data_IF_902412962418
#
_entry.id   IF_902412962418
#
_cell.length_a   1.000
_cell.length_b   1.000
_cell.length_c   1.000
_cell.angle_alpha   90.00
_cell.angle_beta   90.00
_cell.angle_gamma   90.00
#
_symmetry.space_group_name_H-M   'P 1'
#
loop_
_entity.id
_entity.type
_entity.pdbx_description
1 polymer ?
#
# COMPACT_ATOMS: atom_id res chain seq x y z
N UNK A 1 -16.68 -40.90 -17.59
CA UNK A 1 -15.52 -40.15 -16.93
C UNK A 1 -14.38 -40.70 -18.38
N UNK A 2 -13.91 -40.04 -19.37
CA UNK A 2 -13.13 -40.33 -20.27
C UNK A 2 -11.65 -41.01 -19.76
N UNK A 3 -10.97 -41.58 -20.24
CA UNK A 3 -9.43 -42.19 -19.99
C UNK A 3 -8.73 -41.06 -20.02
N UNK A 4 -7.81 -41.17 -19.34
CA UNK A 4 -6.93 -39.93 -18.87
C UNK A 4 -5.50 -40.94 -19.19
N UNK A 5 -4.89 -40.48 -20.77
CA UNK A 5 -3.83 -41.17 -21.44
C UNK A 5 -2.57 -39.93 -21.29
N UNK A 6 -1.45 -41.02 -20.89
CA UNK A 6 0.10 -40.45 -21.06
C UNK A 6 0.65 -40.02 -21.81
N UNK A 7 0.25 -38.33 -22.09
CA UNK A 7 0.74 -38.00 -23.27
C UNK A 7 2.20 -37.02 -23.48
N UNK A 8 3.23 -36.96 -24.52
CA UNK A 8 4.02 -36.04 -24.24
C UNK A 8 3.45 -34.49 -24.64
N UNK A 9 3.75 -33.21 -24.65
CA UNK A 9 4.10 -32.17 -24.54
C UNK A 9 4.08 -31.62 -25.53
N UNK A 10 5.00 -32.37 -26.56
CA UNK A 10 5.58 -32.71 -27.99
C UNK A 10 4.21 -32.33 -28.96
N UNK A 11 3.55 -33.85 -28.39
CA UNK A 11 2.26 -34.21 -29.32
C UNK A 11 1.33 -33.68 -29.61
N UNK A 12 1.26 -32.30 -28.94
CA UNK A 12 0.52 -31.03 -29.18
C UNK A 12 0.82 -29.33 -29.14
N UNK A 13 1.65 -29.32 -28.71
CA UNK A 13 2.50 -28.15 -28.88
C UNK A 13 4.10 -28.61 -30.33
N UNK A 14 3.92 -27.64 -30.62
CA UNK A 14 5.32 -27.25 -31.94
C UNK A 14 5.98 -25.81 -31.21
N UNK A 15 7.01 -25.74 -30.98
CA UNK A 15 8.05 -24.70 -31.15
C UNK A 15 7.78 -23.72 -31.91
N UNK A 16 7.49 -22.16 -31.53
CA UNK A 16 7.35 -21.40 -33.13
C UNK A 16 8.63 -21.10 -33.68
N UNK A 17 9.19 -21.21 -34.70
CA UNK A 17 10.65 -20.92 -35.46
C UNK A 17 11.11 -19.55 -35.43
N UNK A 18 11.99 -19.00 -35.62
CA UNK A 18 12.06 -17.93 -36.14
C UNK A 18 12.77 -17.31 -34.77
N UNK A 19 14.08 -16.91 -34.91
CA UNK A 19 15.03 -15.29 -34.35
C UNK A 19 15.37 -14.45 -35.16
N UNK A 20 14.84 -13.06 -34.64
CA UNK A 20 15.48 -12.10 -35.27
C UNK A 20 15.71 -11.23 -34.15
N UNK A 21 17.07 -10.33 -35.21
CA UNK A 21 18.23 -9.21 -34.81
C UNK A 21 17.07 -8.49 -33.79
N UNK A 22 17.97 -7.42 -33.08
CA UNK A 22 16.51 -6.04 -32.59
C UNK A 22 16.07 -5.37 -33.90
N UNK A 23 17.12 -4.77 -34.71
CA UNK A 23 16.78 -4.55 -35.87
C UNK A 23 16.34 -4.50 -37.12
N UNK A 24 15.58 -6.10 -36.76
CA UNK A 24 15.03 -6.63 -38.00
C UNK A 24 13.66 -5.91 -38.67
N UNK A 25 13.75 -5.58 -39.83
CA UNK A 25 12.57 -4.91 -40.13
C UNK A 25 11.31 -5.70 -40.25
N UNK A 26 11.59 -7.53 -40.14
CA UNK A 26 10.41 -8.01 -39.93
C UNK A 26 9.57 -7.94 -38.48
N UNK A 27 10.66 -7.27 -37.61
CA UNK A 27 9.13 -7.22 -35.99
C UNK A 27 9.49 -5.93 -35.36
N UNK A 28 10.07 -4.76 -36.69
CA UNK A 28 9.90 -3.13 -36.02
C UNK A 28 8.83 -2.98 -35.45
N UNK A 29 7.75 -3.08 -36.21
CA UNK A 29 6.05 -2.61 -35.60
C UNK A 29 5.72 -3.36 -34.53
N UNK A 30 6.40 -4.35 -34.06
CA UNK A 30 5.80 -5.67 -33.01
C UNK A 30 6.18 -4.64 -31.61
N UNK A 31 5.61 -4.71 -31.10
CA UNK A 31 5.76 -4.44 -29.46
C UNK A 31 6.57 -5.33 -28.23
N UNK A 32 6.98 -5.32 -27.61
CA UNK A 32 7.86 -6.44 -26.98
C UNK A 32 6.90 -6.73 -25.98
N UNK A 33 6.87 -8.32 -25.41
CA UNK A 33 6.73 -8.72 -23.93
C UNK A 33 8.21 -8.44 -23.52
N UNK A 34 7.66 -7.18 -22.39
CA UNK A 34 8.79 -6.95 -21.21
C UNK A 34 8.87 -8.14 -20.39
N UNK A 35 7.84 -8.50 -19.57
CA UNK A 35 7.97 -9.68 -18.87
C UNK A 35 6.33 -10.48 -18.69
N UNK A 36 6.98 -11.41 -18.91
CA UNK A 36 5.39 -12.83 -18.28
C UNK A 36 5.25 -12.74 -16.18
N UNK A 37 5.03 -12.50 -15.94
CA UNK A 37 5.16 -12.74 -14.73
C UNK A 37 4.01 -13.69 -13.72
N UNK A 38 4.31 -14.15 -12.46
CA UNK A 38 4.02 -15.09 -11.87
C UNK A 38 2.67 -15.44 -11.52
N UNK A 39 1.87 -14.87 -12.35
CA UNK A 39 0.52 -15.14 -12.05
C UNK A 39 0.29 -15.33 -13.50
N UNK A 40 1.18 -15.04 -15.00
CA UNK A 40 1.49 -15.92 -15.74
C UNK A 40 0.43 -14.18 -16.80
N UNK A 41 0.46 -13.49 -16.17
CA UNK A 41 -0.05 -12.07 -16.98
C UNK A 41 1.18 -11.37 -18.24
N UNK A 42 1.02 -11.21 -19.18
CA UNK A 42 1.67 -10.44 -19.77
C UNK A 42 2.09 -9.22 -19.59
N UNK A 43 3.02 -8.74 -19.85
CA UNK A 43 3.55 -6.74 -19.86
C UNK A 43 3.96 -6.92 -20.75
N UNK A 44 3.48 -5.33 -21.65
CA UNK A 44 3.96 -5.55 -23.24
C UNK A 44 4.38 -3.75 -22.71
N UNK A 45 5.70 -3.43 -23.58
CA UNK A 45 6.08 -2.26 -23.62
C UNK A 45 6.40 -1.96 -25.13
N UNK A 46 6.88 -0.89 -25.50
CA UNK A 46 7.61 -0.59 -26.55
C UNK A 46 9.21 0.11 -26.24
N UNK A 47 9.73 -0.72 -25.49
CA UNK A 47 11.27 -0.74 -24.71
C UNK A 47 12.28 -1.52 -25.88
N UNK A 48 12.86 -1.04 -26.55
CA UNK A 48 14.33 -1.55 -27.20
C UNK A 48 14.73 -2.69 -26.52
N UNK A 49 15.06 -3.72 -27.49
CA UNK A 49 16.02 -4.69 -26.82
C UNK A 49 17.43 -4.84 -27.12
N UNK A 50 18.40 -5.55 -26.63
CA UNK A 50 19.94 -5.75 -26.87
C UNK A 50 19.82 -7.08 -27.37
N UNK A 51 18.96 -7.96 -27.19
CA UNK A 51 19.49 -9.33 -27.41
C UNK A 51 17.96 -9.67 -28.89
N UNK A 52 18.43 -11.06 -29.27
CA UNK A 52 17.61 -11.51 -30.21
C UNK A 52 16.72 -11.87 -29.62
N UNK A 53 15.57 -12.04 -30.70
CA UNK A 53 14.32 -11.76 -30.44
C UNK A 53 13.27 -13.36 -31.33
N UNK A 54 12.57 -13.20 -30.05
CA UNK A 54 11.33 -14.44 -31.35
C UNK A 54 9.70 -13.44 -31.45
N UNK A 55 9.31 -14.11 -32.49
CA UNK A 55 7.58 -13.75 -32.38
C UNK A 55 6.79 -14.55 -31.63
N UNK A 56 5.98 -13.99 -30.64
CA UNK A 56 5.31 -14.55 -30.11
C UNK A 56 3.34 -14.06 -30.97
N UNK A 57 2.96 -15.30 -31.62
CA UNK A 57 1.48 -14.73 -32.33
C UNK A 57 0.17 -15.11 -30.38
N UNK A 58 -1.07 -14.21 -31.04
CA UNK A 58 -2.30 -14.33 -30.25
C UNK A 58 -2.78 -16.02 -30.43
N UNK A 59 -2.99 -16.63 -29.23
CA UNK A 59 -3.11 -17.99 -28.98
C UNK A 59 -1.95 -18.70 -28.92
N UNK A 60 -0.73 -18.05 -28.76
CA UNK A 60 0.84 -19.37 -29.07
C UNK A 60 0.89 -18.97 -26.94
N UNK A 61 1.55 -20.18 -26.34
CA UNK A 61 1.39 -20.82 -25.15
C UNK A 61 3.11 -19.98 -25.06
N UNK A 62 3.10 -19.26 -24.65
CA UNK A 62 4.54 -18.15 -23.84
C UNK A 62 5.16 -18.79 -22.81
N UNK A 63 6.78 -19.32 -22.45
CA UNK A 63 7.25 -19.50 -21.38
C UNK A 63 8.09 -18.84 -20.93
N UNK A 64 8.58 -18.17 -19.63
CA UNK A 64 9.91 -17.84 -19.52
C UNK A 64 10.65 -19.41 -19.02
N UNK A 65 11.71 -19.51 -19.97
CA UNK A 65 12.35 -20.61 -19.73
C UNK A 65 13.10 -20.62 -17.81
N UNK A 66 13.64 -19.40 -17.23
CA UNK A 66 14.01 -18.76 -16.50
C UNK A 66 13.25 -19.13 -14.82
N UNK A 67 12.17 -18.48 -15.39
CA UNK A 67 10.75 -18.56 -14.13
C UNK A 67 9.51 -19.36 -14.31
N UNK A 68 9.34 -20.02 -15.20
CA UNK A 68 8.60 -21.19 -15.59
C UNK A 68 7.84 -21.99 -14.34
N UNK A 69 9.14 -22.33 -12.79
CA UNK A 69 8.64 -23.10 -12.15
C UNK A 69 8.09 -22.38 -11.11
N UNK A 70 7.98 -21.13 -11.39
CA UNK A 70 7.74 -20.18 -10.24
C UNK A 70 6.08 -19.15 -11.40
N UNK A 71 5.89 -20.27 -12.09
CA UNK A 71 4.45 -19.65 -12.66
C UNK A 71 4.21 -19.04 -14.18
N UNK A 72 5.75 -18.25 -14.46
CA UNK A 72 5.56 -17.46 -15.66
C UNK A 72 5.48 -18.22 -16.54
N UNK A 73 4.63 -18.79 -17.22
CA UNK A 73 3.58 -19.56 -18.35
C UNK A 73 2.41 -18.83 -18.42
N UNK A 74 2.19 -18.22 -19.55
CA UNK A 74 0.76 -18.22 -20.18
C UNK A 74 0.84 -18.29 -21.26
N UNK A 75 -1.33 -18.39 -21.60
CA UNK A 75 -1.15 -18.40 -23.47
C UNK A 75 -1.28 -17.14 -23.77
N UNK A 76 -0.60 -16.45 -24.71
CA UNK A 76 -1.04 -15.32 -25.14
C UNK A 76 -1.86 -15.01 -25.50
N UNK A 77 -2.72 -14.04 -24.70
CA UNK A 77 -4.30 -13.32 -25.11
C UNK A 77 -4.64 -11.79 -26.01
N UNK A 78 -3.05 -11.71 -26.46
CA UNK A 78 -3.27 -10.55 -26.90
C UNK A 78 -4.01 -10.65 -28.50
N UNK A 79 -4.40 -9.29 -29.08
CA UNK A 79 -5.00 -9.22 -30.06
C UNK A 79 -3.94 -9.09 -31.50
N UNK A 80 -2.71 -8.55 -31.32
CA UNK A 80 -1.28 -8.57 -32.38
C UNK A 80 -0.31 -9.12 -32.12
N UNK A 81 0.12 -9.22 -32.87
CA UNK A 81 1.86 -10.08 -32.35
C UNK A 81 2.76 -9.49 -31.58
N UNK A 82 3.56 -9.98 -30.75
CA UNK A 82 3.98 -9.33 -30.00
C UNK A 82 5.82 -9.81 -30.33
N UNK A 83 6.88 -9.38 -29.77
CA UNK A 83 8.34 -9.96 -29.83
C UNK A 83 8.65 -10.17 -28.44
N UNK A 84 9.33 -11.16 -28.21
CA UNK A 84 10.14 -11.28 -26.87
C UNK A 84 11.19 -11.69 -26.94
N UNK A 85 12.41 -11.31 -25.74
CA UNK A 85 13.86 -12.30 -25.62
C UNK A 85 13.67 -13.57 -26.16
N UNK A 86 15.17 -13.78 -26.58
CA UNK A 86 14.99 -15.62 -26.57
C UNK A 86 15.02 -16.07 -25.14
N UNK A 87 15.01 -15.64 -23.81
CA UNK A 87 14.80 -16.24 -22.92
C UNK A 87 13.37 -16.50 -22.84
N UNK A 88 12.90 -16.60 -23.20
CA UNK A 88 11.63 -16.84 -23.73
C UNK A 88 11.23 -18.40 -24.65
N UNK A 89 10.14 -18.80 -24.81
CA UNK A 89 9.64 -19.62 -25.79
C UNK A 89 7.93 -19.64 -26.13
N UNK A 90 7.69 -19.76 -27.76
CA UNK A 90 6.48 -19.76 -28.05
C UNK A 90 6.12 -20.65 -28.55
N UNK A 91 4.89 -21.60 -28.40
CA UNK A 91 4.33 -22.74 -28.69
C UNK A 91 3.35 -22.41 -29.58
N UNK A 92 3.14 -23.11 -30.70
CA UNK A 92 2.10 -23.55 -31.54
C UNK A 92 1.25 -24.58 -30.96
N UNK A 93 -0.51 -24.67 -30.99
CA UNK A 93 -1.52 -25.18 -30.37
C UNK A 93 -1.90 -26.80 -31.09
N UNK A 94 -2.31 -27.38 -31.51
CA UNK A 94 -2.85 -28.52 -32.11
C UNK A 94 -4.00 -28.50 -31.73
N UNK A 95 -5.31 -27.79 -31.94
CA UNK A 95 -6.60 -28.20 -31.54
C UNK A 95 -7.33 -28.69 -31.72
N UNK A 96 -6.84 -29.93 -32.35
CA UNK A 96 -7.56 -31.63 -32.62
C UNK A 96 -6.93 -32.13 -31.63
N UNK A 97 -5.54 -32.30 -30.83
CA UNK A 97 -5.54 -32.35 -29.54
C UNK A 97 -6.05 -31.85 -28.28
N UNK A 98 -5.76 -30.82 -27.95
CA UNK A 98 -5.91 -29.91 -26.93
C UNK A 98 -7.14 -28.64 -26.64
N UNK A 99 -7.96 -28.56 -26.14
CA UNK A 99 -8.30 -27.75 -25.20
C UNK A 99 -7.53 -26.37 -24.78
N UNK A 100 -7.63 -25.28 -25.91
CA UNK A 100 -6.76 -23.59 -24.91
C UNK A 100 -7.04 -23.21 -24.10
N UNK A 101 -8.07 -23.63 -23.76
CA UNK A 101 -8.51 -22.99 -22.30
C UNK A 101 -8.65 -24.30 -20.93
N UNK A 102 -8.54 -25.30 -21.28
CA UNK A 102 -8.18 -26.47 -20.58
C UNK A 102 -6.78 -25.87 -20.39
N UNK A 103 -5.61 -25.95 -21.51
CA UNK A 103 -4.05 -25.99 -20.96
C UNK A 103 -3.63 -24.57 -20.33
N UNK A 104 -4.64 -23.84 -20.54
CA UNK A 104 -4.24 -22.51 -19.87
C UNK A 104 -4.67 -22.70 -17.93
N UNK A 105 -5.62 -23.60 -18.13
CA UNK A 105 -5.70 -23.61 -16.84
C UNK A 105 -4.68 -24.58 -15.75
N UNK A 106 -4.41 -25.37 -17.02
CA UNK A 106 -3.80 -26.40 -16.60
C UNK A 106 -2.40 -26.53 -15.93
N UNK A 107 -1.69 -25.60 -16.66
CA UNK A 107 -0.14 -25.19 -16.56
C UNK A 107 -0.40 -23.88 -15.56
N UNK A 108 -1.28 -23.78 -14.87
CA UNK A 108 -1.57 -22.95 -13.65
C UNK A 108 -1.76 -23.90 -12.36
N UNK A 109 -2.22 -24.51 -12.99
CA UNK A 109 -2.32 -26.11 -11.72
C UNK A 109 -1.96 -26.11 -10.77
N UNK A 110 -1.60 -27.10 -9.57
CA UNK A 110 -0.21 -27.65 -8.43
C UNK A 110 -0.40 -28.91 -9.27
N UNK A 111 -1.18 -29.39 -10.35
CA UNK A 111 -0.25 -30.91 -10.92
C UNK A 111 0.42 -30.71 -12.13
N UNK A 112 0.28 -29.49 -12.65
CA UNK A 112 1.58 -28.85 -13.59
C UNK A 112 2.75 -29.02 -12.86
N UNK A 113 3.02 -28.04 -11.67
CA UNK A 113 3.57 -27.70 -11.08
C UNK A 113 4.92 -28.90 -10.32
N UNK A 114 3.75 -29.96 -9.92
CA UNK A 114 4.36 -31.49 -9.51
C UNK A 114 4.92 -31.75 -10.88
N UNK A 115 4.28 -32.07 -11.78
CA UNK A 115 5.10 -32.75 -13.18
C UNK A 115 6.74 -31.95 -13.64
N UNK A 116 6.24 -30.68 -13.33
CA UNK A 116 8.25 -29.99 -13.40
C UNK A 116 9.04 -30.40 -12.82
N UNK A 117 8.58 -30.88 -11.02
CA UNK A 117 9.51 -30.77 -10.29
C UNK A 117 9.80 -32.22 -10.56
N UNK A 118 9.02 -33.42 -10.75
CA UNK A 118 8.95 -34.70 -10.95
C UNK A 118 10.43 -34.81 -12.38
N UNK A 119 10.03 -34.39 -13.49
CA UNK A 119 10.44 -34.57 -14.77
C UNK A 119 11.64 -33.57 -15.39
N UNK A 120 11.83 -32.56 -14.18
CA UNK A 120 12.80 -31.78 -14.63
C UNK A 120 14.42 -31.87 -13.81
N UNK A 121 15.43 -32.14 -14.69
CA UNK A 121 16.39 -32.54 -13.85
C UNK A 121 17.05 -31.07 -13.30
N UNK A 122 17.68 -30.82 -11.58
CA UNK A 122 18.17 -29.53 -11.34
C UNK A 122 17.08 -28.53 -10.81
N UNK A 123 15.89 -29.29 -10.37
CA UNK A 123 15.01 -28.59 -9.89
C UNK A 123 14.27 -27.26 -9.97
N UNK A 124 13.41 -26.01 -9.75
CA UNK A 124 13.15 -24.74 -10.01
C UNK A 124 13.18 -23.96 -10.48
N UNK A 125 15.15 -24.21 -10.07
CA UNK A 125 16.09 -23.22 -10.53
C UNK A 125 16.80 -23.06 -11.98
N UNK A 126 16.39 -23.90 -12.42
CA UNK A 126 16.53 -24.45 -14.20
C UNK A 126 16.06 -23.63 -14.91
N UNK A 127 16.75 -23.07 -16.43
CA UNK A 127 15.94 -22.87 -17.50
C UNK A 127 15.30 -23.74 -18.57
N UNK A 128 14.45 -24.20 -18.45
CA UNK A 128 13.33 -24.65 -19.43
C UNK A 128 13.28 -24.38 -20.27
N UNK A 129 14.45 -24.46 -21.58
CA UNK A 129 14.00 -24.69 -22.79
C UNK A 129 13.16 -25.94 -23.67
N UNK A 130 12.85 -25.36 -24.76
CA UNK A 130 12.16 -25.99 -25.72
C UNK A 130 12.31 -27.82 -25.89
N UNK A 131 13.93 -27.98 -25.69
CA UNK A 131 14.17 -29.62 -25.57
C UNK A 131 14.25 -30.41 -24.31
N UNK A 132 13.82 -29.50 -23.19
CA UNK A 132 13.35 -30.06 -21.71
C UNK A 132 11.74 -30.20 -21.58
N UNK A 133 11.21 -29.30 -22.24
CA UNK A 133 9.34 -28.71 -22.14
C UNK A 133 8.67 -29.68 -22.83
N UNK A 134 8.60 -30.16 -24.33
CA UNK A 134 8.35 -30.74 -25.16
C UNK A 134 8.44 -32.22 -24.86
N UNK A 135 9.44 -32.68 -24.42
CA UNK A 135 9.00 -34.33 -23.82
C UNK A 135 8.76 -34.59 -22.57
N UNK A 136 8.09 -33.83 -21.45
CA UNK A 136 7.15 -33.83 -20.97
C UNK A 136 6.13 -34.22 -20.87
N UNK A 137 6.11 -35.66 -20.04
CA UNK A 137 4.63 -36.54 -19.72
C UNK A 137 3.46 -35.86 -18.52
N UNK A 138 2.81 -35.25 -19.77
CA UNK A 138 1.27 -35.48 -18.73
C UNK A 138 0.54 -36.68 -18.86
N UNK A 139 -0.92 -36.45 -17.86
CA UNK A 139 -2.01 -36.86 -17.99
C UNK A 139 -3.12 -36.24 -18.91
N UNK A 140 -3.71 -36.77 -19.58
CA UNK A 140 -4.53 -35.46 -20.94
C UNK A 140 -5.67 -36.30 -20.90
N UNK A 141 -7.02 -35.94 -20.53
CA UNK A 141 -8.41 -36.74 -20.60
C UNK A 141 -8.77 -36.52 -21.98
N UNK A 142 -9.36 -36.70 -22.71
CA UNK A 142 -10.16 -37.01 -24.26
C UNK A 142 -11.04 -35.27 -24.34
N UNK A 143 -10.82 -34.85 -25.23
CA UNK A 143 -11.78 -33.36 -25.80
C UNK A 143 -12.64 -32.89 -24.96
N UNK A 144 -14.35 -33.96 -25.04
CA UNK A 144 -15.06 -33.70 -23.92
C UNK A 144 -14.93 -33.90 -22.86
N UNK A 145 -14.14 -34.38 -22.46
CA UNK A 145 -13.80 -34.51 -20.75
C UNK A 145 -13.23 -33.10 -20.55
N UNK A 146 -11.66 -32.78 -21.16
CA UNK A 146 -11.50 -31.05 -21.28
C UNK A 146 -12.31 -30.21 -21.29
N UNK A 147 -13.30 -29.79 -22.20
CA UNK A 147 -14.41 -28.87 -21.80
C UNK A 147 -15.42 -29.21 -21.05
N UNK A 148 -15.40 -30.15 -20.63
CA UNK A 148 -16.48 -30.08 -19.19
C UNK A 148 -15.91 -29.72 -17.99
N UNK A 149 -14.43 -30.05 -17.72
CA UNK A 149 -13.17 -29.42 -16.81
C UNK A 149 -13.05 -27.95 -16.89
N UNK A 150 -12.69 -27.37 -18.22
CA UNK A 150 -12.82 -26.15 -18.39
C UNK A 150 -14.52 -25.83 -18.03
N UNK A 151 -15.61 -26.18 -18.33
CA UNK A 151 -17.08 -25.15 -17.67
C UNK A 151 -16.81 -25.26 -16.02
N UNK A 152 -16.36 -26.84 -15.23
CA UNK A 152 -16.47 -26.27 -14.28
C UNK A 152 -16.25 -25.46 -13.58
N UNK A 153 -14.33 -25.28 -13.77
CA UNK A 153 -13.67 -24.13 -13.36
C UNK A 153 -14.02 -23.27 -13.81
N UNK A 154 -14.52 -22.41 -15.36
CA UNK A 154 -15.23 -21.20 -15.43
C UNK A 154 -16.25 -20.75 -14.58
N UNK A 155 -17.20 -21.78 -14.07
CA UNK A 155 -18.49 -21.61 -12.98
C UNK A 155 -17.82 -21.21 -11.77
N UNK A 156 -17.10 -21.84 -11.18
CA UNK A 156 -16.24 -21.32 -9.90
C UNK A 156 -15.86 -20.24 -10.24
N UNK A 157 -14.62 -20.09 -10.58
CA UNK A 157 -14.16 -18.62 -11.04
C UNK A 157 -14.89 -17.55 -11.00
N UNK A 158 -15.69 -17.75 -11.93
CA UNK A 158 -16.40 -16.58 -12.39
C UNK A 158 -17.39 -16.23 -10.64
N UNK A 159 -17.66 -17.00 -9.84
CA UNK A 159 -18.24 -16.84 -8.53
C UNK A 159 -17.10 -16.50 -7.51
N UNK A 160 -15.85 -16.75 -7.39
CA UNK A 160 -14.43 -16.19 -6.57
C UNK A 160 -14.52 -15.16 -7.05
N UNK A 161 -14.20 -14.99 -8.64
CA UNK A 161 -13.96 -13.20 -8.85
C UNK A 161 -15.27 -12.12 -9.15
N UNK A 162 -16.41 -12.75 -8.53
CA UNK A 162 -17.79 -11.98 -7.77
C UNK A 162 -17.40 -11.47 -6.33
N UNK A 163 -16.83 -12.62 -5.70
CA UNK A 163 -16.47 -12.53 -4.36
C UNK A 163 -14.92 -11.54 -4.02
N UNK A 164 -13.75 -11.68 -4.93
CA UNK A 164 -12.96 -11.30 -5.13
C UNK A 164 -12.92 -9.30 -5.47
N UNK A 165 -13.82 -9.13 -6.53
CA UNK A 165 -14.53 -7.29 -6.55
C UNK A 165 -14.82 -7.29 -5.37
N UNK A 166 -15.98 -7.63 -4.31
CA UNK A 166 -16.81 -7.68 -3.53
C UNK A 166 -15.40 -6.96 -2.24
N UNK A 167 -14.65 -8.17 -2.03
CA UNK A 167 -13.77 -7.73 -0.80
C UNK A 167 -12.99 -6.10 -1.49
N UNK A 168 -12.77 -6.03 -2.79
CA UNK A 168 -11.56 -4.91 -2.89
C UNK A 168 -12.64 -3.45 -2.62
N UNK A 169 -14.21 -3.79 -2.90
CA UNK A 169 -15.50 -2.66 -2.23
C UNK A 169 -15.68 -2.96 -1.02
N UNK A 170 -15.34 -3.78 0.16
CA UNK A 170 -15.48 -3.25 1.42
C UNK A 170 -13.93 -3.05 1.97
N UNK A 171 -12.65 -3.38 1.29
CA UNK A 171 -11.60 -2.41 1.75
C UNK A 171 -11.63 -0.77 1.69
N UNK A 172 -12.54 -0.25 0.52
CA UNK A 172 -12.71 0.90 0.28
C UNK A 172 -13.42 1.12 0.92
N UNK A 173 -14.62 0.46 1.61
CA UNK A 173 -15.46 1.31 2.34
C UNK A 173 -14.86 1.32 3.76
N UNK A 174 -13.96 0.40 4.38
CA UNK A 174 -13.47 0.33 5.28
C UNK A 174 -12.44 1.68 5.80
N UNK A 175 -11.92 1.74 4.49
CA UNK A 175 -10.86 3.18 4.27
C UNK A 175 -11.40 4.60 4.31
N UNK A 176 -12.79 4.40 3.76
CA UNK A 176 -13.79 5.50 3.59
C UNK A 176 -14.30 5.90 5.17
N UNK A 177 -14.84 4.96 5.86
CA UNK A 177 -15.58 4.90 7.33
C UNK A 177 -14.36 5.39 8.10
N UNK A 178 -13.25 4.92 8.01
CA UNK A 178 -12.14 5.35 9.05
C UNK A 178 -11.80 6.99 8.52
N UNK A 179 -12.07 7.93 7.33
CA UNK A 179 -12.16 9.13 7.25
C UNK A 179 -13.06 9.68 7.39
N UNK A 180 -14.44 9.09 7.83
CA UNK A 180 -15.71 9.69 7.99
C UNK A 180 -15.30 9.99 9.58
N UNK A 181 -15.56 9.02 10.01
CA UNK A 181 -15.17 8.96 11.74
C UNK A 181 -13.94 9.95 12.37
N UNK A 182 -12.88 10.60 11.62
CA UNK A 182 -12.48 11.45 11.92
C UNK A 182 -12.87 12.81 11.48
N UNK A 183 -13.70 12.93 10.25
CA UNK A 183 -14.18 13.89 9.75
C UNK A 183 -15.00 14.42 10.80
N UNK A 184 -16.13 13.27 11.25
CA UNK A 184 -17.40 13.89 11.94
C UNK A 184 -17.08 14.36 13.60
N UNK A 185 -15.69 13.77 14.42
CA UNK A 185 -15.44 13.86 15.15
C UNK A 185 -14.77 14.92 14.98
N UNK A 186 -14.05 15.43 14.15
CA UNK A 186 -13.76 17.20 14.17
C UNK A 186 -14.30 18.08 13.42
N UNK A 187 -15.47 17.80 13.31
CA UNK A 187 -16.87 18.56 13.18
C UNK A 187 -17.49 18.74 14.22
N UNK A 188 -17.08 18.06 15.26
CA UNK A 188 -18.34 18.03 16.10
C UNK A 188 -19.32 17.41 15.95
N UNK A 189 -19.98 16.61 14.70
CA UNK A 189 -20.99 15.63 14.89
C UNK A 189 -20.65 14.46 15.60
N UNK A 190 -19.78 13.87 16.34
CA UNK A 190 -19.78 12.56 17.10
C UNK A 190 -20.36 12.89 17.99
N UNK A 191 -20.47 14.43 18.86
CA UNK A 191 -20.42 14.40 20.16
C UNK A 191 -21.95 15.57 20.56
N UNK A 192 -22.41 15.70 19.08
CA UNK A 192 -23.84 16.57 19.01
C UNK A 192 -24.73 16.06 20.03
N UNK A 193 -24.93 15.41 20.45
CA UNK A 193 -26.14 14.84 21.64
C UNK A 193 -25.41 15.02 23.10
N UNK A 194 -23.97 14.55 23.18
CA UNK A 194 -23.01 14.96 24.59
C UNK A 194 -23.21 16.79 24.65
N UNK A 195 -22.65 17.46 23.18
CA UNK A 195 -23.39 18.98 24.32
C UNK A 195 -24.45 19.10 24.31
N UNK A 196 -25.75 18.71 24.01
CA UNK A 196 -27.07 19.20 24.92
C UNK A 196 -26.89 18.79 26.03
N UNK A 197 -26.25 17.75 26.56
CA UNK A 197 -26.73 17.70 28.09
C UNK A 197 -25.17 18.01 28.91
N UNK A 198 -24.26 19.10 27.95
CA UNK A 198 -22.95 19.57 28.54
C UNK A 198 -23.08 20.88 28.12
N UNK A 199 -24.42 21.87 28.39
CA UNK A 199 -23.96 23.07 28.01
C UNK A 199 -22.45 24.22 28.54
N UNK A 200 -22.60 24.91 27.58
CA UNK A 200 -21.10 25.98 27.70
C UNK A 200 -21.18 26.47 28.93
N UNK A 201 -20.25 26.54 29.61
CA UNK A 201 -19.54 26.90 30.93
C UNK A 201 -18.99 28.11 30.71
N UNK A 202 -19.07 29.70 30.76
CA UNK A 202 -18.37 30.73 30.40
C UNK A 202 -17.14 30.60 31.01
N UNK A 203 -15.71 29.92 30.84
CA UNK A 203 -15.07 30.29 32.00
C UNK A 203 -14.37 29.52 32.64
N UNK A 204 -14.85 27.94 32.37
CA UNK A 204 -14.61 27.02 32.60
C UNK A 204 -13.93 26.09 31.17
N UNK A 205 -12.53 25.61 31.54
CA UNK A 205 -11.72 24.80 30.09
C UNK A 205 -12.06 24.18 30.19
N UNK A 206 -13.03 23.44 30.64
CA UNK A 206 -13.59 21.71 31.04
C UNK A 206 -15.14 22.31 29.75
N UNK A 207 -15.48 23.32 29.24
CA UNK A 207 -16.95 23.22 28.80
C UNK A 207 -16.75 24.48 27.99
N UNK A 208 -15.96 25.17 27.67
CA UNK A 208 -15.50 26.69 26.97
C UNK A 208 -13.77 26.62 26.44
N UNK A 209 -14.41 26.67 24.89
CA UNK A 209 -12.93 26.74 24.87
C UNK A 209 -11.79 27.92 24.76
N UNK A 210 -12.62 29.20 24.79
CA UNK A 210 -11.93 30.26 24.67
C UNK A 210 -11.19 30.21 26.28
N UNK A 211 -12.11 29.86 27.44
CA UNK A 211 -11.09 29.65 28.65
C UNK A 211 -10.00 28.64 28.26
N UNK A 212 -10.15 27.52 27.57
CA UNK A 212 -9.19 26.56 27.40
C UNK A 212 -7.75 26.85 27.31
N UNK A 213 -8.12 27.68 25.89
CA UNK A 213 -6.98 28.32 24.92
C UNK A 213 -6.38 29.45 25.74
N UNK A 214 -7.04 29.97 26.59
CA UNK A 214 -6.48 30.86 27.86
C UNK A 214 -5.55 30.02 28.74
N UNK A 215 -6.01 29.14 29.43
CA UNK A 215 -5.25 28.28 29.78
C UNK A 215 -3.88 27.62 29.08
N UNK A 216 -3.87 27.60 27.92
CA UNK A 216 -3.19 26.82 27.31
C UNK A 216 -2.06 27.89 27.00
N UNK A 217 -2.09 29.07 26.35
CA UNK A 217 -1.75 30.56 26.63
C UNK A 217 -0.46 30.82 27.99
N UNK A 218 -1.15 30.46 28.97
CA UNK A 218 -0.29 30.55 30.27
C UNK A 218 0.63 29.20 30.19
N UNK A 219 0.02 28.22 29.74
CA UNK A 219 1.12 26.87 30.21
C UNK A 219 1.56 27.16 29.22
N UNK A 220 2.40 27.92 28.19
CA UNK A 220 3.21 27.69 27.04
C UNK A 220 4.47 28.10 27.36
N UNK A 221 5.53 27.12 27.14
CA UNK A 221 6.59 27.40 27.49
C UNK A 221 6.94 27.99 26.00
N UNK A 222 6.87 29.32 25.46
CA UNK A 222 7.46 29.62 24.09
C UNK A 222 8.67 30.95 24.69
N UNK A 223 9.03 30.99 23.66
CA UNK A 223 10.03 31.69 23.41
C UNK A 223 9.96 33.43 23.10
N UNK A 224 9.71 34.19 24.18
CA UNK A 224 9.31 35.85 24.21
C UNK A 224 9.39 35.84 22.42
N UNK A 225 10.52 35.79 21.80
CA UNK A 225 10.74 36.15 20.28
C UNK A 225 10.09 35.35 19.28
N UNK A 226 9.25 34.66 19.33
CA UNK A 226 8.91 33.95 18.37
C UNK A 226 7.39 34.99 17.89
N UNK A 227 7.24 35.51 16.67
CA UNK A 227 6.53 36.44 16.09
C UNK A 227 4.93 35.82 16.29
N UNK A 228 4.24 36.75 16.67
CA UNK A 228 2.59 36.22 16.58
C UNK A 228 2.32 35.70 15.27
N UNK A 229 1.24 34.50 15.40
CA UNK A 229 0.69 34.12 13.83
C UNK A 229 -0.63 35.05 13.77
N UNK A 230 -0.71 35.06 12.47
CA UNK A 230 -1.41 35.88 12.14
C UNK A 230 -3.17 35.43 12.50
N UNK A 231 -3.76 36.03 12.54
CA UNK A 231 -5.49 35.66 12.72
C UNK A 231 -6.12 34.91 11.92
N UNK A 232 -7.14 34.11 12.25
CA UNK A 232 -7.92 33.43 11.72
C UNK A 232 -9.06 34.56 11.14
N UNK A 233 -9.24 34.11 10.00
CA UNK A 233 -9.96 35.06 8.81
C UNK A 233 -10.98 34.26 8.25
N UNK A 234 -12.69 34.68 8.79
CA UNK A 234 -13.56 34.15 8.59
C UNK A 234 -13.78 33.15 7.28
N UNK A 235 -13.38 34.16 5.52
CA UNK A 235 -13.01 33.10 4.82
C UNK A 235 -12.32 31.91 5.02
N UNK A 236 -11.24 31.68 5.77
CA UNK A 236 -10.71 30.66 5.90
C UNK A 236 -11.00 29.93 6.50
N UNK A 237 -11.87 29.52 7.67
CA UNK A 237 -12.56 28.94 8.03
C UNK A 237 -13.29 28.01 7.36
N UNK A 238 -13.01 26.10 7.45
CA UNK A 238 -12.95 24.93 6.17
C UNK A 238 -14.83 24.88 6.72
N UNK A 239 -15.18 25.34 8.25
CA UNK A 239 -16.89 25.12 8.20
C UNK A 239 -16.97 26.09 9.55
N UNK A 240 -18.38 25.96 10.05
CA UNK A 240 -18.41 26.54 11.43
C UNK A 240 -19.03 25.38 12.31
N UNK A 241 -18.00 26.42 13.37
CA UNK A 241 -17.28 25.36 14.75
C UNK A 241 -18.78 24.81 15.79
N UNK A 242 -19.08 24.20 16.21
CA UNK A 242 -20.05 23.91 17.22
C UNK A 242 -19.95 25.37 18.34
N UNK A 243 -21.08 25.39 19.22
CA UNK A 243 -21.15 26.77 19.96
C UNK A 243 -20.02 26.12 21.24
N UNK A 244 -19.06 26.75 21.81
CA UNK A 244 -18.25 26.74 23.04
C UNK A 244 -16.99 26.34 22.06
N UNK A 245 -16.81 26.05 20.74
CA UNK A 245 -15.57 25.24 20.17
C UNK A 245 -14.69 26.84 19.48
N UNK A 246 -13.33 26.69 19.19
CA UNK A 246 -12.55 27.55 18.93
C UNK A 246 -11.87 27.56 17.99
N UNK A 247 -11.47 28.04 16.97
CA UNK A 247 -10.37 27.75 15.80
C UNK A 247 -9.03 28.31 16.12
N UNK A 248 -8.19 27.77 16.04
CA UNK A 248 -6.70 28.34 16.69
C UNK A 248 -5.70 27.80 15.53
N UNK A 249 -4.26 28.46 15.26
CA UNK A 249 -3.63 28.02 14.87
C UNK A 249 -2.86 26.72 15.50
N UNK A 250 -2.27 25.65 14.43
CA UNK A 250 -0.99 24.97 15.18
C UNK A 250 -0.67 25.06 16.06
N UNK A 251 0.54 26.45 15.32
CA UNK A 251 1.52 27.01 16.46
C UNK A 251 1.24 27.69 17.90
N UNK A 252 -0.48 28.25 17.85
CA UNK A 252 -0.97 28.25 18.93
C UNK A 252 -0.94 27.34 20.26
N UNK A 253 -1.33 26.18 20.01
CA UNK A 253 -1.48 25.13 21.28
C UNK A 253 -0.16 24.04 21.30
N UNK A 254 0.99 24.59 20.56
CA UNK A 254 2.25 23.98 20.63
C UNK A 254 3.37 24.40 21.65
N UNK A 255 3.74 23.88 22.43
CA UNK A 255 5.17 24.42 23.17
C UNK A 255 6.14 24.93 21.61
N UNK A 256 6.64 23.92 20.76
CA UNK A 256 7.24 24.17 19.47
C UNK A 256 6.75 23.19 18.89
N UNK A 257 6.90 23.64 17.30
CA UNK A 257 7.09 23.13 15.86
C UNK A 257 8.44 23.03 15.40
N UNK A 258 9.28 22.09 15.27
CA UNK A 258 10.47 21.97 14.62
C UNK A 258 10.50 20.99 13.24
N UNK A 259 11.44 20.88 13.06
CA UNK A 259 12.10 19.43 12.49
C UNK A 259 13.62 19.75 12.76
N UNK A 260 13.80 17.92 12.23
CA UNK A 260 15.36 17.13 12.49
C UNK A 260 15.91 18.12 12.25
N UNK A 261 17.49 17.43 12.45
CA UNK A 261 18.97 18.61 12.18
C UNK A 261 19.05 18.41 10.50
N UNK A 262 19.43 19.63 9.84
CA UNK A 262 19.56 20.00 8.69
C UNK A 262 20.70 19.54 8.60
N UNK A 263 21.97 19.01 8.85
CA UNK A 263 23.30 18.24 8.81
C UNK A 263 23.08 17.07 9.04
N UNK A 264 23.31 16.11 7.58
CA UNK A 264 23.65 14.52 8.34
C UNK A 264 24.53 14.31 9.48
N UNK A 265 24.06 13.23 10.30
CA UNK A 265 25.14 12.95 11.25
C UNK A 265 26.00 12.13 11.09
N UNK A 266 27.02 12.11 12.05
CA UNK A 266 27.75 11.17 11.47
C UNK A 266 27.23 9.76 11.44
N UNK A 267 27.46 8.54 10.59
CA UNK A 267 26.88 7.26 10.89
C UNK A 267 28.16 6.56 11.83
N UNK A 268 27.07 5.74 12.99
CA UNK A 268 27.58 4.99 13.99
C UNK A 268 26.94 3.82 13.94
N UNK A 269 28.10 2.17 13.59
CA UNK A 269 27.58 1.41 14.01
C UNK A 269 26.44 1.28 14.83
N UNK A 270 26.29 1.70 16.11
CA UNK A 270 26.10 1.63 17.18
C UNK A 270 25.38 2.72 18.19
N UNK A 271 24.16 2.94 18.81
CA UNK A 271 24.13 4.00 19.69
C UNK A 271 22.72 4.74 19.81
N UNK A 272 22.25 6.12 19.50
CA UNK A 272 21.07 6.33 19.54
C UNK A 272 20.16 6.38 18.35
N UNK A 273 18.94 5.71 18.37
CA UNK A 273 18.55 5.26 16.69
C UNK A 273 18.31 6.90 16.03
N UNK A 274 18.42 6.79 15.14
CA UNK A 274 18.67 8.16 13.89
C UNK A 274 17.11 7.64 12.84
N UNK A 275 15.86 8.59 13.25
CA UNK A 275 14.52 7.97 12.41
C UNK A 275 14.74 8.48 11.19
N UNK A 276 14.33 8.31 9.86
CA UNK A 276 13.76 8.84 8.70
C UNK A 276 12.92 7.91 8.33
N UNK A 277 11.84 8.97 7.22
CA UNK A 277 10.52 9.22 6.88
C UNK A 277 10.57 7.50 6.64
N UNK A 278 10.93 6.74 5.91
CA UNK A 278 10.89 5.06 6.03
C UNK A 278 10.48 4.80 6.95
N UNK A 279 11.13 5.27 8.16
CA UNK A 279 10.57 4.16 9.28
C UNK A 279 9.17 4.85 10.09
N UNK A 280 8.82 5.67 9.58
CA UNK A 280 7.34 6.38 10.16
C UNK A 280 6.19 6.41 9.32
N UNK A 281 6.52 6.48 7.67
CA UNK A 281 5.75 6.02 6.83
C UNK A 281 4.35 5.25 6.74
N UNK A 282 4.33 4.55 7.75
CA UNK A 282 3.19 3.42 8.28
C UNK A 282 2.27 3.88 9.37
N UNK A 283 2.54 5.21 10.28
CA UNK A 283 2.11 5.87 11.46
C UNK A 283 2.68 5.35 12.49
N UNK A 284 3.39 4.36 12.30
CA UNK A 284 4.06 3.90 13.96
C UNK A 284 5.86 4.10 12.94
N UNK A 285 6.70 4.14 14.62
CA UNK A 285 7.96 4.26 14.91
C UNK A 285 8.17 3.07 14.31
N UNK A 286 9.14 2.73 13.16
CA UNK A 286 9.89 1.39 12.50
C UNK A 286 11.41 1.86 13.05
N UNK A 287 12.21 0.83 14.02
CA UNK A 287 13.78 1.21 14.04
C UNK A 287 14.33 0.13 13.00
N UNK A 288 13.74 0.13 11.76
CA UNK A 288 14.42 -0.91 10.45
C UNK A 288 15.84 -0.74 9.65
N UNK A 289 15.57 0.27 9.79
CA UNK A 289 17.08 1.04 8.95
C UNK A 289 18.53 0.87 9.85
N UNK A 290 18.36 0.84 10.97
CA UNK A 290 19.43 0.52 11.64
C UNK A 290 20.41 1.94 11.98
N UNK A 291 20.19 3.03 11.91
CA UNK A 291 21.15 3.66 11.42
C UNK A 291 21.01 4.71 13.00
N UNK A 292 22.19 5.20 13.16
CA UNK A 292 22.39 5.17 14.55
C UNK A 292 23.45 6.96 15.04
N UNK A 293 23.36 7.50 15.87
CA UNK A 293 24.37 8.88 16.63
C UNK A 293 25.18 8.21 17.31
N UNK A 294 26.10 8.93 17.68
CA UNK A 294 26.90 9.37 18.95
C UNK A 294 25.73 9.73 19.83
N UNK A 295 25.94 9.34 21.24
CA UNK A 295 25.57 10.36 22.16
C UNK A 295 25.84 11.32 22.34
N UNK A 296 26.88 11.76 22.41
CA UNK A 296 27.28 13.09 22.14
C UNK A 296 26.98 14.18 21.02
N UNK A 297 26.47 13.53 19.97
CA UNK A 297 25.95 14.32 18.98
C UNK A 297 24.19 14.68 19.21
N UNK A 298 24.20 13.43 19.69
CA UNK A 298 22.60 13.87 20.73
C UNK A 298 22.42 14.39 22.02
N UNK A 299 23.35 14.45 22.48
CA UNK A 299 23.21 15.63 23.63
C UNK A 299 23.61 16.73 23.57
N UNK A 300 24.22 17.07 22.20
CA UNK A 300 24.40 18.51 21.63
C UNK A 300 22.99 19.29 21.30
N UNK A 301 22.09 18.28 20.41
CA UNK A 301 21.01 18.52 20.30
C UNK A 301 20.19 19.73 20.80
N UNK A 302 19.17 20.88 20.31
CA UNK A 302 18.51 21.53 20.90
C UNK A 302 17.37 20.76 21.60
N UNK A 303 16.42 20.98 22.87
CA UNK A 303 15.80 19.81 23.57
C UNK A 303 14.45 19.77 22.38
N UNK A 304 14.10 21.30 21.85
CA UNK A 304 13.44 21.36 20.57
C UNK A 304 13.41 20.13 19.74
N UNK A 305 14.43 19.43 19.13
CA UNK A 305 14.80 18.71 18.04
C UNK A 305 14.66 17.13 18.58
N UNK A 306 14.36 16.84 19.91
CA UNK A 306 14.66 15.63 20.48
C UNK A 306 13.10 15.45 21.06
N UNK A 307 12.35 14.45 20.28
CA UNK A 307 11.19 14.14 20.51
C UNK A 307 11.17 13.25 21.86
N UNK A 308 10.04 13.58 22.75
CA UNK A 308 10.27 13.31 23.71
C UNK A 308 8.37 12.48 24.06
N UNK A 309 8.31 11.10 24.77
CA UNK A 309 7.22 10.73 24.80
C UNK A 309 5.99 11.90 25.22
N UNK A 310 4.90 11.92 24.28
CA UNK A 310 3.47 12.90 24.53
C UNK A 310 3.48 13.72 23.29
N UNK A 311 4.96 13.65 21.92
CA UNK A 311 4.94 14.67 20.75
C UNK A 311 4.60 13.75 19.74
N UNK A 312 3.87 14.30 18.74
CA UNK A 312 3.76 13.84 17.31
C UNK A 312 4.82 14.18 16.67
N UNK A 313 4.98 13.38 15.49
CA UNK A 313 6.42 13.38 14.66
C UNK A 313 4.87 13.46 13.32
N UNK A 314 5.30 14.55 12.29
CA UNK A 314 4.49 14.71 11.32
C UNK A 314 5.50 14.97 9.80
N UNK A 315 4.63 13.36 9.30
CA UNK A 315 6.25 13.66 8.05
C UNK A 315 5.96 14.57 6.96
N UNK A 316 7.16 15.66 7.21
CA UNK A 316 6.91 16.67 6.12
C UNK A 316 7.57 16.66 4.52
N UNK A 317 8.20 15.80 4.86
CA UNK A 317 8.73 15.62 3.15
C UNK A 317 8.07 14.19 1.89
N UNK A 318 7.97 13.94 1.27
CA UNK A 318 7.37 13.31 0.59
C UNK A 318 6.40 12.24 0.67
N UNK A 319 6.50 11.20 1.26
CA UNK A 319 5.00 10.71 2.25
C UNK A 319 4.52 11.86 3.22
N UNK A 320 4.18 12.72 2.92
CA UNK A 320 4.26 13.73 3.72
C UNK A 320 2.81 13.94 4.40
N UNK A 321 2.12 14.51 5.62
CA UNK A 321 1.24 14.40 6.25
C UNK A 321 0.35 13.43 7.11
N UNK A 322 1.45 12.46 7.59
CA UNK A 322 1.37 11.49 8.18
C UNK A 322 1.88 11.70 9.82
N UNK A 323 0.87 12.00 10.92
CA UNK A 323 1.10 11.92 12.26
C UNK A 323 1.34 10.93 12.69
N UNK A 324 2.66 10.68 13.46
CA UNK A 324 3.21 9.29 14.22
C UNK A 324 2.81 9.71 15.55
N UNK A 325 2.43 9.20 17.01
CA UNK A 325 3.01 9.48 17.83
C UNK A 325 3.97 8.75 18.49
N UNK A 326 4.65 10.08 19.27
CA UNK A 326 6.19 9.56 20.04
C UNK A 326 5.54 8.61 21.47
N UNK A 327 6.66 7.37 21.13
CA UNK A 327 6.40 6.46 22.49
C UNK A 327 7.81 6.37 23.48
N UNK A 328 7.46 5.70 24.28
CA UNK A 328 9.12 6.07 25.33
C UNK A 328 10.20 5.26 24.75
N UNK A 329 10.67 6.30 23.81
CA UNK A 329 12.07 5.75 23.34
C UNK A 329 12.97 7.15 23.20
N UNK A 330 14.18 6.66 23.30
CA UNK A 330 15.22 7.74 22.97
C UNK A 330 15.80 7.59 21.65
N UNK A 331 15.52 8.61 20.71
CA UNK A 331 15.95 9.06 19.27
C UNK A 331 15.75 10.24 18.90
N UNK A 332 16.71 10.32 17.64
CA UNK A 332 16.98 11.34 16.82
C UNK A 332 16.31 11.48 15.16
N UNK A 333 15.81 12.17 15.12
CA UNK A 333 15.22 12.49 13.64
C UNK A 333 15.64 13.10 12.52
N UNK A 334 15.33 12.96 11.07
CA UNK A 334 15.89 13.65 10.06
C UNK A 334 15.24 14.63 10.19
N UNK A 335 15.71 15.80 9.38
CA UNK A 335 15.17 17.19 9.15
C UNK A 335 13.93 17.07 8.34
N UNK A 336 13.03 16.09 7.75
CA UNK A 336 12.22 15.63 7.07
C UNK A 336 11.01 15.31 7.59
N UNK A 337 10.85 15.39 8.90
CA UNK A 337 10.05 15.03 9.84
C UNK A 337 10.01 16.07 10.75
N UNK A 338 8.71 16.20 11.31
CA UNK A 338 8.83 17.18 11.69
C UNK A 338 8.34 17.01 13.13
N UNK A 339 9.01 17.60 14.08
CA UNK A 339 8.53 17.07 15.96
C UNK A 339 7.28 18.88 15.95
N UNK A 340 6.19 18.26 16.73
CA UNK A 340 5.30 18.56 17.12
C UNK A 340 5.35 18.59 18.78
N UNK A 341 5.38 19.60 19.24
CA UNK A 341 5.49 19.22 20.91
C UNK A 341 4.24 20.17 21.30
N UNK A 342 2.45 19.01 21.51
CA UNK A 342 1.96 19.98 22.50
C UNK A 342 1.80 20.44 23.41
N UNK A 343 0.64 21.45 24.02
CA UNK A 343 0.51 21.63 25.29
C UNK A 343 -0.39 20.16 25.75
N UNK A 344 0.31 19.33 27.11
CA UNK A 344 0.20 18.28 27.65
C UNK A 344 -1.56 17.97 27.55
N UNK A 345 -2.23 18.96 27.40
CA UNK A 345 -3.75 18.91 27.95
C UNK A 345 -4.46 18.37 26.54
N UNK A 346 -3.59 18.66 25.41
CA UNK A 346 -4.84 18.37 24.48
C UNK A 346 -3.87 17.30 23.44
N UNK A 347 -3.10 17.02 23.93
CA UNK A 347 -2.19 15.70 22.36
C UNK A 347 -2.58 14.50 22.36
N UNK A 348 -3.93 14.08 22.47
CA UNK A 348 -4.76 12.84 22.33
C UNK A 348 -5.30 13.46 21.16
N UNK A 349 -6.02 14.43 21.26
CA UNK A 349 -7.05 15.16 20.29
C UNK A 349 -6.27 15.86 19.64
N UNK A 350 -5.32 16.44 19.49
CA UNK A 350 -4.68 17.16 18.63
C UNK A 350 -4.09 15.36 17.29
N UNK A 351 -3.51 14.52 18.29
CA UNK A 351 -2.86 13.77 17.51
C UNK A 351 -4.29 13.25 16.36
N UNK A 352 -5.93 12.96 16.63
CA UNK A 352 -6.36 12.85 16.06
C UNK A 352 -7.48 13.88 14.91
N UNK A 353 -6.68 14.79 15.19
CA UNK A 353 -7.16 16.04 14.43
C UNK A 353 -5.96 16.14 13.57
N UNK A 354 -4.33 16.07 13.66
CA UNK A 354 -3.72 15.77 12.48
C UNK A 354 -3.64 14.70 11.55
N UNK A 355 -4.47 13.66 12.35
CA UNK A 355 -4.92 12.77 11.19
C UNK A 355 -6.29 12.87 10.38
N UNK A 356 -6.86 13.58 10.54
CA UNK A 356 -8.23 14.11 9.98
C UNK A 356 -8.08 14.35 8.62
N UNK A 357 -8.85 14.58 7.40
CA UNK A 357 -8.88 14.32 6.03
C UNK A 357 -8.66 16.28 5.95
N UNK A 358 -9.32 17.56 7.30
CA UNK A 358 -9.31 18.50 6.91
C UNK A 358 -7.92 18.85 7.08
N UNK A 359 -7.00 18.54 7.93
CA UNK A 359 -5.24 18.35 7.83
C UNK A 359 -4.89 18.11 6.54
N UNK A 360 -4.92 16.74 6.21
CA UNK A 360 -4.59 16.22 5.37
C UNK A 360 -4.76 17.30 3.69
N UNK A 361 -6.31 18.03 4.19
CA UNK A 361 -6.39 19.06 2.78
C UNK A 361 -5.95 20.10 3.25
N UNK A 362 -5.42 20.99 4.06
CA UNK A 362 -4.07 21.61 4.28
C UNK A 362 -2.90 21.60 4.45
N UNK A 363 -2.38 20.56 4.62
CA UNK A 363 -1.27 20.00 3.77
C UNK A 363 -1.02 19.67 2.19
N UNK A 364 -2.18 19.31 1.79
CA UNK A 364 -2.19 19.15 0.04
C UNK A 364 -2.18 20.07 -0.15
N UNK A 365 -2.84 21.51 0.46
CA UNK A 365 -2.84 23.11 -0.30
C UNK A 365 -1.69 23.60 0.06
N UNK A 366 -0.68 23.31 1.19
CA UNK A 366 0.58 23.82 1.26
C UNK A 366 1.83 23.11 0.60
N UNK A 367 1.68 21.83 0.39
CA UNK A 367 2.52 21.19 -0.20
C UNK A 367 3.66 21.55 -1.49
N UNK A 368 4.79 22.13 -1.16
CA UNK A 368 5.36 22.40 -3.13
C UNK A 368 6.21 21.27 -3.23
N UNK A 369 6.72 21.91 -4.87
CA UNK A 369 8.00 20.68 -5.24
C UNK A 369 7.60 19.90 -6.64
N UNK A 370 8.17 19.78 -7.28
CA UNK A 370 7.98 19.17 -8.80
C UNK A 370 8.53 17.71 -8.49
N UNK A 371 9.66 17.10 -8.34
CA UNK A 371 10.05 15.91 -7.74
C UNK A 371 9.41 15.35 -6.94
N UNK A 372 9.75 16.34 -5.31
CA UNK A 372 9.31 15.34 -4.00
C UNK A 372 8.63 16.77 -3.25
N UNK A 373 7.39 16.38 -2.94
CA UNK A 373 6.45 17.33 -2.06
C UNK A 373 7.04 17.91 -0.25
N UNK A 374 7.04 19.01 -0.54
CA UNK A 374 7.54 19.30 1.20
C UNK A 374 6.32 20.40 1.68
N UNK A 375 5.92 19.69 2.90
CA UNK A 375 5.44 21.05 3.76
C UNK A 375 6.46 21.81 4.55
N UNK A 376 6.45 23.21 4.25
CA UNK A 376 7.20 24.14 4.99
C UNK A 376 6.95 23.99 6.67
N UNK A 377 7.67 23.58 7.70
CA UNK A 377 7.44 23.99 9.14
C UNK A 377 6.79 25.18 9.32
N UNK A 378 7.09 26.43 8.88
CA UNK A 378 6.51 27.85 8.77
C UNK A 378 4.72 27.61 8.43
N UNK A 379 4.52 26.89 7.39
CA UNK A 379 3.13 26.54 7.16
C UNK A 379 2.25 25.45 7.84
N UNK A 380 2.70 24.63 8.22
CA UNK A 380 2.86 23.68 9.67
C UNK A 380 1.92 24.35 10.56
N UNK A 381 2.57 25.06 10.90
CA UNK A 381 2.52 26.17 12.13
C UNK A 381 0.97 26.90 11.92
N UNK A 382 0.65 27.74 10.52
CA UNK A 382 -0.70 27.73 10.49
C UNK A 382 -1.41 26.91 9.82
N UNK A 383 -1.35 26.08 10.37
CA UNK A 383 -3.03 24.94 10.37
C UNK A 383 -3.65 25.19 11.14
N UNK A 384 -4.95 25.47 10.96
CA UNK A 384 -6.16 25.54 11.25
C UNK A 384 -6.64 24.26 12.37
N UNK A 385 -6.66 23.90 13.31
CA UNK A 385 -7.39 23.12 14.16
C UNK A 385 -8.84 23.62 14.83
N UNK A 386 -9.60 22.85 14.89
CA UNK A 386 -10.81 23.55 15.73
C UNK A 386 -10.52 22.92 17.32
N UNK A 387 -10.81 23.31 17.98
CA UNK A 387 -10.28 23.36 19.22
C UNK A 387 -11.69 23.49 20.18
N UNK A 388 -12.26 21.96 21.04
CA UNK A 388 -13.05 21.78 21.84
C UNK A 388 -12.47 22.05 22.86
N UNK A 389 -13.64 22.26 23.80
CA UNK A 389 -13.22 22.18 25.57
C UNK A 389 -13.25 20.87 25.70
N UNK A 390 -12.20 20.87 27.15
CA UNK A 390 -11.27 19.84 27.27
C UNK A 390 -11.84 18.35 28.01
N UNK A 391 -13.36 18.65 28.56
CA UNK A 391 -14.00 17.56 28.94
C UNK A 391 -15.08 16.60 27.41
N UNK A 392 -15.09 17.95 26.16
CA UNK A 392 -15.64 17.28 25.23
C UNK A 392 -14.38 16.57 24.24
N UNK A 393 -13.26 17.07 24.07
CA UNK A 393 -12.22 16.61 23.56
C UNK A 393 -11.82 15.02 24.20
N UNK A 394 -11.84 14.57 25.31
CA UNK A 394 -12.01 13.48 26.18
C UNK A 394 -12.97 12.52 25.74
N UNK A 395 -14.07 13.42 25.52
CA UNK A 395 -15.34 12.34 24.74
C UNK A 395 -14.90 12.09 23.42
N UNK A 396 -14.87 13.04 22.69
CA UNK A 396 -14.15 12.74 20.98
C UNK A 396 -13.12 11.64 21.06
N UNK A 397 -11.98 11.59 21.90
CA UNK A 397 -10.58 10.32 21.71
C UNK A 397 -11.64 9.69 22.30
N UNK A 398 -12.47 9.34 23.39
CA UNK A 398 -12.95 8.11 23.36
C UNK A 398 -13.99 7.59 22.48
N UNK A 399 -14.83 7.85 21.84
CA UNK A 399 -15.39 7.88 20.85
C UNK A 399 -14.22 7.39 19.65
N UNK A 400 -13.64 8.19 19.34
CA UNK A 400 -12.45 7.89 18.02
C UNK A 400 -12.07 6.39 17.97
N UNK A 401 -11.65 6.01 18.94
CA UNK A 401 -10.64 5.05 19.26
C UNK A 401 -11.55 3.85 19.64
N UNK A 402 -13.00 3.45 20.09
CA UNK A 402 -13.99 2.76 19.96
C UNK A 402 -14.37 2.49 18.58
N UNK A 403 -14.52 3.44 17.49
CA UNK A 403 -15.00 3.28 16.73
C UNK A 403 -13.77 2.76 15.43
N UNK A 404 -12.50 3.56 15.96
CA UNK A 404 -11.46 2.82 14.99
C UNK A 404 -10.61 1.38 15.65
N UNK A 405 -11.65 0.85 16.42
CA UNK A 405 -11.22 -0.85 16.85
C UNK A 405 -11.90 -1.12 16.10
N UNK A 406 -13.41 -0.91 16.24
CA UNK A 406 -14.05 -1.86 15.13
C UNK A 406 -13.68 -1.64 13.85
N UNK A 407 -13.66 -0.83 13.11
CA UNK A 407 -12.75 -0.72 12.08
C UNK A 407 -11.76 -1.59 11.75
N UNK A 408 -10.89 -1.54 12.49
CA UNK A 408 -9.68 -2.31 12.26
C UNK A 408 -10.23 -4.12 13.09
N UNK A 409 -11.02 -4.34 13.26
CA UNK A 409 -11.47 -5.75 13.52
C UNK A 409 -12.04 -5.78 11.92
N UNK A 410 -12.80 -5.19 11.54
CA UNK A 410 -13.84 -5.09 10.67
C UNK A 410 -12.48 -5.50 8.94
N UNK A 411 -11.69 -4.30 8.93
CA UNK A 411 -10.29 -4.62 8.27
C UNK A 411 -9.44 -6.09 8.51
N UNK A 412 -9.42 -6.44 9.55
CA UNK A 412 -8.92 -8.18 9.87
C UNK A 412 -9.72 -9.44 9.29
N UNK A 413 -11.09 -9.03 9.19
CA UNK A 413 -11.90 -9.92 8.74
C UNK A 413 -11.75 -10.11 7.22
N UNK A 414 -11.92 -8.40 7.02
CA UNK A 414 -11.77 -8.93 4.93
C UNK A 414 -10.58 -9.64 4.47
N UNK A 415 -9.12 -8.84 5.71
CA UNK A 415 -8.33 -9.63 5.46
C UNK A 415 -7.97 -11.32 5.35
N UNK A 416 -9.00 -12.08 6.31
CA UNK A 416 -8.76 -13.21 6.50
C UNK A 416 -9.49 -13.82 5.32
N UNK A 417 -10.58 -12.86 4.85
CA UNK A 417 -11.84 -13.14 3.48
C UNK A 417 -10.94 -13.43 2.29
N UNK A 418 -9.78 -12.54 2.09
CA UNK A 418 -9.07 -12.16 0.73
C UNK A 418 -8.16 -13.95 0.75
N UNK A 419 -7.91 -14.08 1.99
CA UNK A 419 -6.66 -15.12 2.39
C UNK A 419 -7.50 -16.27 1.74
N UNK A 420 -8.84 -16.62 2.31
CA UNK A 420 -9.64 -17.61 2.15
C UNK A 420 -10.45 -17.68 0.39
N UNK A 421 -10.58 -16.73 -0.26
CA UNK A 421 -10.60 -16.67 -1.69
C UNK A 421 -9.28 -16.81 -2.19
N UNK A 422 -8.14 -16.55 -2.17
CA UNK A 422 -6.87 -17.07 -2.73
C UNK A 422 -6.90 -18.38 -2.69
N UNK A 423 -6.83 -19.09 -1.17
CA UNK A 423 -6.76 -20.86 -1.02
C UNK A 423 -8.07 -21.47 -1.95
N UNK A 424 -9.32 -20.92 -1.91
CA UNK A 424 -10.30 -21.53 -2.75
C UNK A 424 -10.34 -20.89 -4.16
N UNK A 425 -9.88 -20.38 -4.65
CA UNK A 425 -9.08 -20.55 -6.00
C UNK A 425 -7.71 -21.22 -6.34
N UNK A 426 -6.86 -21.58 -5.69
CA UNK A 426 -6.23 -22.79 -5.85
C UNK A 426 -6.86 -24.11 -5.68
N UNK A 427 -7.24 -24.43 -4.23
CA UNK A 427 -8.23 -25.59 -3.95
C UNK A 427 -9.26 -26.07 -5.39
N UNK A 428 -9.80 -24.93 -6.20
CA UNK A 428 -10.65 -25.12 -7.97
C UNK A 428 -9.34 -25.97 -8.41
N UNK A 429 -8.27 -25.12 -8.93
CA UNK A 429 -7.74 -25.54 -9.87
C UNK A 429 -6.68 -26.86 -9.74
N UNK A 430 -6.71 -27.52 -8.23
CA UNK A 430 -6.19 -28.43 -7.52
C UNK A 430 -7.46 -30.01 -7.64
N UNK A 431 -8.46 -29.16 -7.65
CA UNK A 431 -9.26 -30.43 -7.54
C UNK A 431 -9.76 -30.92 -9.06
N UNK A 432 -9.85 -29.79 -9.84
CA UNK A 432 -10.16 -29.89 -11.19
C UNK A 432 -9.16 -30.74 -12.64
N UNK A 433 -7.84 -30.94 -11.87
CA UNK A 433 -6.37 -31.96 -12.69
C UNK A 433 -6.12 -33.07 -11.25
N UNK A 434 -6.93 -33.45 -10.36
CA UNK A 434 -6.66 -34.31 -9.51
C UNK A 434 -7.38 -35.73 -10.06
N UNK A 435 -6.05 -36.55 -10.73
CA UNK A 435 -6.25 -37.98 -10.90
C UNK A 435 -7.51 -38.38 -9.79
N UNK A 436 -8.33 -39.48 -10.81
CA UNK A 436 -9.39 -40.13 -10.12
C UNK A 436 -8.92 -41.23 -10.73
#
# INVERSE_FOLDING_TARGET
MGEWKKVRIGEFLTERQGRYKPDDNAIATYKRLDKLDFSGTAHISEKPSKTDMIVVQPGDLVISGINVAKGAIAVYQGMEPVTATIHYSSYIFDDSAIDLNYFKYFVKSPAFIETLKKQVKGGIKTEIKPKVFLPLEILLPDLPTQKQIVKKISVNLKRVNKLAKEIETQKRYAKQLRRNILQDAIEGKLTADWRKEHPVQKGNPDYDAEALFELIQKERKVDKKRKTLPPILDAEKPFELPTGWKWVRLGEICNSITDGDHLPPPKQPSGIPFVVISDISSGKIHFRNKRFVSRDYFNKLPREKIPETGDILYTVTGSYGIPVPVNDFQFCVQRHIGIIKPVHLIKDFLFFSLMSPICKKQADGVAWGVAVKTIPIKELRNFMIPLPPLAEQKEIVRLIENMLLKVEQLEQQILRREEYINQLMKGILKGAFKER
#
